data_IF_774991822096
#
_entry.id   IF_774991822096
#
_cell.length_a   1.000
_cell.length_b   1.000
_cell.length_c   1.000
_cell.angle_alpha   90.00
_cell.angle_beta   90.00
_cell.angle_gamma   90.00
#
_symmetry.space_group_name_H-M   'P 1'
#
loop_
_entity.id
_entity.type
_entity.pdbx_description
1 polymer ?
#
# COMPACT_ATOMS: atom_id res chain seq x y z
N UNK A 1 -13.43 19.36 12.11
CA UNK A 1 -14.25 19.01 10.70
C UNK A 1 -14.19 18.24 9.92
N UNK A 2 -14.28 16.78 10.24
CA UNK A 2 -13.80 15.59 9.15
C UNK A 2 -13.84 16.01 7.68
N UNK A 3 -13.04 15.61 6.66
CA UNK A 3 -13.37 15.61 5.61
C UNK A 3 -14.00 14.63 4.90
N UNK A 4 -14.20 13.54 5.56
CA UNK A 4 -15.45 12.44 6.04
C UNK A 4 -16.90 12.76 5.47
N UNK A 5 -16.75 13.67 6.87
CA UNK A 5 -18.42 14.31 7.19
C UNK A 5 -18.78 15.25 6.19
N UNK A 6 -17.58 16.17 5.58
CA UNK A 6 -18.44 17.15 4.81
C UNK A 6 -18.67 16.25 3.35
N UNK A 7 -17.90 15.53 2.94
CA UNK A 7 -18.10 14.90 1.38
C UNK A 7 -18.90 13.76 1.89
N UNK A 8 -19.53 13.42 2.85
CA UNK A 8 -20.97 12.84 2.75
C UNK A 8 -22.23 13.50 2.84
N UNK A 9 -22.04 15.12 3.47
CA UNK A 9 -23.36 15.77 3.40
C UNK A 9 -23.36 15.97 2.09
N UNK A 10 -22.37 16.32 1.17
CA UNK A 10 -22.49 16.24 -0.58
C UNK A 10 -22.65 15.25 -1.16
N UNK A 11 -22.87 14.17 -0.73
CA UNK A 11 -23.39 13.02 -1.22
C UNK A 11 -22.14 12.24 -2.19
N UNK A 12 -21.13 12.14 -1.31
CA UNK A 12 -19.91 11.49 -2.01
C UNK A 12 -19.61 10.23 -1.16
N UNK A 13 -20.15 9.40 -2.38
CA UNK A 13 -19.83 7.89 -2.20
C UNK A 13 -18.12 7.44 -2.47
N UNK A 14 -17.85 6.54 -0.83
CA UNK A 14 -16.34 5.74 -1.19
C UNK A 14 -16.40 4.89 -2.22
N UNK A 15 -15.12 4.79 -3.09
CA UNK A 15 -15.26 4.02 -3.79
C UNK A 15 -14.25 2.73 -3.53
N UNK A 16 -14.12 1.30 -3.96
CA UNK A 16 -13.33 0.53 -3.68
C UNK A 16 -12.21 0.68 -4.33
N UNK A 17 -10.47 1.48 -3.72
CA UNK A 17 -9.71 1.83 -4.23
C UNK A 17 -8.35 0.31 -4.34
N UNK A 18 -9.01 -0.88 -3.91
CA UNK A 18 -8.21 -1.84 -4.41
C UNK A 18 -7.83 -2.29 -5.57
N UNK A 19 -6.56 -3.12 -5.50
CA UNK A 19 -6.39 -3.87 -6.58
C UNK A 19 -7.65 -5.04 -6.95
N UNK A 20 -7.19 -5.46 -8.61
CA UNK A 20 -7.95 -6.19 -9.03
C UNK A 20 -7.55 -7.69 -8.51
N UNK A 21 -7.20 -7.67 -7.62
CA UNK A 21 -6.86 -9.05 -6.34
C UNK A 21 -7.12 -9.00 -5.49
N UNK A 22 -7.89 -7.70 -5.17
CA UNK A 22 -8.31 -7.06 -3.42
C UNK A 22 -6.99 -6.41 -2.57
N UNK A 23 -6.12 -6.28 -3.28
CA UNK A 23 -5.02 -5.75 -1.91
C UNK A 23 -5.08 -4.03 -2.26
N UNK A 24 -4.47 -3.60 -0.79
CA UNK A 24 -5.03 -2.26 -0.57
C UNK A 24 -3.45 -1.27 -1.42
N UNK A 25 -3.92 0.21 -1.67
CA UNK A 25 -3.05 0.76 -2.46
C UNK A 25 -2.38 1.85 -1.84
N UNK A 26 -3.48 2.24 -0.48
CA UNK A 26 -3.48 3.48 0.25
C UNK A 26 -2.86 3.06 1.45
N UNK A 27 -1.45 3.26 2.36
CA UNK A 27 -1.53 2.58 3.34
C UNK A 27 -1.01 3.80 4.77
N UNK A 28 -1.72 3.54 6.11
CA UNK A 28 -1.53 4.41 6.69
C UNK A 28 -0.19 4.47 7.87
N UNK A 29 0.84 3.11 6.90
CA UNK A 29 2.14 2.75 7.57
C UNK A 29 2.78 2.78 6.79
N UNK A 30 4.18 2.18 7.18
CA UNK A 30 5.34 2.23 6.53
C UNK A 30 5.51 0.86 5.95
N UNK A 31 6.22 0.54 4.39
CA UNK A 31 5.76 -0.56 3.95
C UNK A 31 6.58 -1.88 4.82
N UNK A 32 7.46 -1.50 5.43
CA UNK A 32 7.98 -2.19 6.45
C UNK A 32 6.91 -3.33 7.35
N UNK A 33 6.30 -2.18 7.85
CA UNK A 33 4.59 -2.56 9.24
C UNK A 33 3.85 -3.19 8.73
N UNK A 34 3.69 -3.43 6.95
CA UNK A 34 3.04 -4.30 6.25
C UNK A 34 3.14 -5.49 5.89
N UNK A 35 4.88 -5.80 5.82
CA UNK A 35 5.11 -6.42 4.72
C UNK A 35 5.80 -7.66 6.03
N UNK A 36 6.10 -7.09 7.19
CA UNK A 36 6.63 -7.82 8.43
C UNK A 36 5.75 -8.47 9.21
N UNK A 37 5.46 -9.81 9.16
CA UNK A 37 4.10 -10.44 9.71
C UNK A 37 4.31 -9.74 11.47
N UNK A 38 3.35 -9.96 12.19
CA UNK A 38 2.98 -9.04 13.36
C UNK A 38 3.75 -8.04 13.70
N UNK A 39 3.79 -7.24 13.14
CA UNK A 39 4.05 -5.89 13.31
C UNK A 39 3.36 -5.04 13.05
N UNK A 40 2.10 -5.09 12.91
CA UNK A 40 0.77 -4.33 13.20
C UNK A 40 0.18 -5.61 14.59
N UNK A 41 0.44 -5.07 15.48
CA UNK A 41 -0.68 -5.58 16.90
C UNK A 41 -1.45 -6.00 16.41
N UNK A 42 -2.32 -6.73 16.94
CA UNK A 42 -3.64 -7.43 16.83
C UNK A 42 -4.82 -6.45 17.62
N UNK A 43 -4.36 -5.81 18.91
CA UNK A 43 -5.10 -4.76 19.40
C UNK A 43 -5.04 -3.06 19.27
N UNK A 44 -4.58 -3.49 17.96
CA UNK A 44 -4.08 -1.91 17.30
C UNK A 44 -5.41 -0.85 16.48
N UNK A 45 -5.56 0.37 16.99
CA UNK A 45 -6.86 0.97 16.52
C UNK A 45 -6.91 0.41 14.67
N UNK A 46 -5.77 0.09 14.53
CA UNK A 46 -5.60 -0.32 12.59
C UNK A 46 -6.64 -1.29 12.18
N UNK A 47 -6.97 -2.01 13.01
CA UNK A 47 -7.93 -3.69 12.56
C UNK A 47 -9.59 -2.81 13.12
N UNK A 48 -9.38 -1.92 14.09
CA UNK A 48 -10.57 -1.33 14.38
C UNK A 48 -11.78 -0.09 13.14
N UNK A 49 -10.62 0.06 12.65
CA UNK A 49 -10.67 1.51 11.40
C UNK A 49 -10.23 0.79 9.82
N UNK A 50 -10.24 -0.36 9.83
CA UNK A 50 -10.07 -1.07 8.35
C UNK A 50 -10.96 -1.44 7.53
N UNK A 51 -11.70 -1.18 6.66
CA UNK A 51 -12.94 -1.31 6.33
C UNK A 51 -12.47 -2.84 5.93
N UNK A 52 -11.31 -3.01 4.68
CA UNK A 52 -11.35 -3.87 4.07
C UNK A 52 -9.61 -4.41 4.80
N UNK A 53 -9.78 -5.71 5.75
CA UNK A 53 -8.67 -6.30 6.26
C UNK A 53 -7.63 -6.84 5.21
N UNK A 54 -5.98 -6.49 4.94
CA UNK A 54 -5.46 -7.17 4.43
C UNK A 54 -5.08 -8.80 4.23
N UNK A 55 -4.80 -9.25 3.77
CA UNK A 55 -3.47 -10.52 4.14
C UNK A 55 -2.41 -10.10 4.89
N UNK A 56 -1.04 -10.76 5.58
CA UNK A 56 -0.39 -10.50 6.08
C UNK A 56 1.00 -10.77 5.23
N UNK A 57 2.32 -10.72 5.44
CA UNK A 57 3.25 -10.93 4.71
C UNK A 57 3.05 -10.04 3.30
N UNK A 58 4.22 -11.07 2.48
CA UNK A 58 4.12 -10.15 0.74
C UNK A 58 2.54 -10.14 0.12
N UNK A 59 1.54 -10.59 0.83
CA UNK A 59 0.55 -10.37 -0.18
C UNK A 59 -0.50 -9.53 0.51
N UNK A 60 -0.07 -9.24 1.41
CA UNK A 60 -0.50 -7.71 2.14
C UNK A 60 -1.30 -6.70 0.85
N UNK A 61 0.01 -6.40 0.04
CA UNK A 61 -0.69 -5.26 -0.76
C UNK A 61 0.21 -5.13 -2.26
N UNK A 62 -0.58 -4.37 -3.26
CA UNK A 62 -0.57 -3.95 -4.17
C UNK A 62 0.54 -4.21 -5.09
N UNK A 63 1.05 -5.00 -5.55
CA UNK A 63 1.86 -4.79 -6.86
C UNK A 63 2.14 -3.14 -7.43
N UNK A 64 0.91 -2.77 -7.16
CA UNK A 64 0.33 -0.84 -7.83
C UNK A 64 0.03 -0.13 -6.85
N UNK A 65 1.08 -0.47 -5.80
CA UNK A 65 0.73 0.12 -4.66
C UNK A 65 1.02 1.80 -4.39
N UNK A 66 0.15 2.72 -3.96
CA UNK A 66 0.54 4.19 -4.53
C UNK A 66 1.36 5.28 -3.08
N UNK A 67 0.69 5.03 -2.13
CA UNK A 67 1.33 5.35 -0.92
C UNK A 67 1.83 4.65 0.57
N UNK A 68 2.49 5.14 1.27
CA UNK A 68 2.47 5.01 2.06
C UNK A 68 3.34 5.87 3.23
N UNK A 69 2.70 6.16 4.52
CA UNK A 69 3.07 6.59 5.61
C UNK A 69 4.16 6.47 6.28
N UNK A 70 4.98 7.54 6.91
CA UNK A 70 5.69 7.75 8.24
C UNK A 70 7.22 7.38 7.07
N UNK A 71 7.31 7.23 5.91
CA UNK A 71 8.55 6.78 5.43
C UNK A 71 9.37 7.77 5.69
N UNK A 72 10.82 8.19 6.13
CA UNK A 72 11.55 9.22 6.29
C UNK A 72 12.87 9.27 5.54
N UNK A 73 12.95 10.57 5.02
CA UNK A 73 13.68 11.04 3.74
C UNK A 73 14.79 10.35 3.02
N UNK A 74 15.64 9.54 4.06
CA UNK A 74 16.80 8.63 3.17
C UNK A 74 15.85 7.39 2.67
N UNK A 75 15.01 6.82 3.34
CA UNK A 75 14.50 5.67 2.98
C UNK A 75 13.69 5.70 1.82
N UNK A 76 13.20 7.22 1.32
CA UNK A 76 12.63 7.22 0.25
C UNK A 76 13.52 7.77 -0.60
N UNK A 77 14.71 8.36 -0.25
CA UNK A 77 15.83 8.08 -1.66
C UNK A 77 16.50 7.11 -2.10
N UNK A 78 16.75 5.48 -1.49
CA UNK A 78 16.86 4.64 -1.45
C UNK A 78 15.44 4.10 -2.02
N UNK A 79 14.29 4.23 -1.96
CA UNK A 79 13.08 3.81 -2.54
C UNK A 79 12.70 3.78 -3.69
N UNK A 80 13.00 5.08 -4.08
CA UNK A 80 13.48 5.69 -5.43
C UNK A 80 14.42 5.09 -6.15
N UNK A 81 15.47 4.73 -5.93
CA UNK A 81 16.73 4.40 -5.96
C UNK A 81 16.49 2.60 -6.77
N UNK A 82 15.86 2.29 -5.82
CA UNK A 82 15.75 0.51 -6.39
C UNK A 82 14.48 0.28 -6.52
N UNK A 83 13.44 1.33 -6.99
CA UNK A 83 12.18 1.29 -7.71
C UNK A 83 12.79 1.79 -9.36
N UNK A 84 12.79 2.52 -9.46
CA UNK A 84 12.96 3.30 -10.76
C UNK A 84 14.52 3.19 -11.55
N UNK A 85 15.51 3.25 -10.31
CA UNK A 85 16.49 3.26 -10.85
C UNK A 85 17.64 2.16 -11.29
N UNK A 86 17.51 1.35 -9.99
CA UNK A 86 17.90 0.11 -10.13
C UNK A 86 17.66 -1.38 -11.02
N UNK A 87 18.60 -1.52 -11.95
CA UNK A 87 18.07 -2.25 -12.71
C UNK A 87 18.71 -3.84 -12.82
N UNK A 88 18.19 -4.87 -11.80
CA UNK A 88 18.60 -5.58 -11.81
C UNK A 88 19.52 -6.73 -13.17
N UNK A 89 20.49 -7.45 -13.11
CA UNK A 89 21.28 -7.78 -14.03
C UNK A 89 20.22 -8.94 -14.52
N UNK A 90 19.95 -9.33 -15.58
CA UNK A 90 19.48 -10.62 -16.41
C UNK A 90 18.35 -10.27 -16.12
N UNK A 91 17.39 -9.52 -15.60
CA UNK A 91 15.66 -9.25 -16.11
C UNK A 91 15.73 -8.30 -17.05
N UNK A 92 15.27 -8.73 -17.91
CA UNK A 92 14.55 -7.96 -19.13
C UNK A 92 13.25 -7.44 -18.79
N UNK A 93 13.53 -5.61 -18.85
CA UNK A 93 12.13 -4.72 -18.28
C UNK A 93 10.88 -5.50 -19.45
N UNK A 94 10.84 -5.84 -20.14
CA UNK A 94 9.58 -6.68 -21.32
C UNK A 94 9.24 -7.50 -20.86
N UNK A 95 9.77 -8.53 -19.82
CA UNK A 95 9.06 -9.48 -19.65
C UNK A 95 8.00 -10.23 -18.38
N UNK A 96 7.57 -8.49 -17.58
CA UNK A 96 6.75 -8.82 -16.68
C UNK A 96 5.40 -8.52 -17.17
N UNK A 97 5.18 -7.46 -17.99
CA UNK A 97 3.97 -7.50 -19.21
C UNK A 97 2.87 -8.67 -19.69
N UNK A 98 3.32 -10.06 -19.58
CA UNK A 98 2.81 -11.26 -20.54
C UNK A 98 2.77 -12.10 -19.02
N UNK A 99 1.93 -11.42 -18.11
CA UNK A 99 0.86 -12.48 -17.02
C UNK A 99 -0.46 -12.32 -18.20
N UNK A 100 -1.13 -12.76 -18.88
CA UNK A 100 -2.55 -13.03 -18.88
C UNK A 100 -3.07 -13.22 -18.04
#
# INVERSE_FOLDING_TARGET
>A
MCVGRCMENLQVVPVDTRDSLGRGRFFPFSPETHLIPDAIKQDSWYWDMIYYPPNMGFECCSDTAISFHGIGHQKMYVMNYLIYHLRPYGISPHAVMNKT
#
